data_IF_010282897849
#
_entry.id   IF_010282897849
#
_cell.length_a   1.000
_cell.length_b   1.000
_cell.length_c   1.000
_cell.angle_alpha   90.00
_cell.angle_beta   90.00
_cell.angle_gamma   90.00
#
_symmetry.space_group_name_H-M   'P 1'
#
loop_
_entity.id
_entity.type
_entity.pdbx_description
1 polymer ?
#
# COMPACT_ATOMS: atom_id res chain seq x y z
N UNK A 1 -8.59 6.15 -1.98
CA UNK A 1 -7.47 5.55 -2.91
C UNK A 1 -6.99 6.48 -4.17
N UNK A 2 -7.92 6.54 -5.18
CA UNK A 2 -7.64 6.97 -6.56
C UNK A 2 -7.29 8.80 -6.38
N UNK A 3 -8.14 9.53 -5.36
CA UNK A 3 -7.57 10.76 -4.71
C UNK A 3 -6.17 11.00 -4.51
N UNK A 4 -5.80 10.17 -3.64
CA UNK A 4 -4.50 9.88 -3.19
C UNK A 4 -3.48 9.83 -3.94
N UNK A 5 -3.44 8.78 -5.18
CA UNK A 5 -2.60 8.47 -5.80
C UNK A 5 -2.24 9.69 -6.98
N UNK A 6 -3.46 10.49 -6.98
CA UNK A 6 -3.29 11.74 -8.00
C UNK A 6 -2.66 13.22 -6.79
N UNK A 7 -3.27 12.96 -5.66
CA UNK A 7 -2.00 13.93 -4.39
C UNK A 7 -0.61 13.66 -4.34
N UNK A 8 0.16 12.60 -4.47
CA UNK A 8 0.89 12.12 -4.00
C UNK A 8 1.81 11.95 -5.50
N UNK A 9 0.90 11.33 -6.41
CA UNK A 9 1.87 11.48 -8.20
C UNK A 9 2.32 9.71 -8.23
N UNK A 10 1.46 9.36 -7.14
CA UNK A 10 1.49 7.79 -7.14
C UNK A 10 1.61 6.86 -8.26
N UNK A 11 1.66 7.43 -9.94
CA UNK A 11 1.80 6.69 -11.10
C UNK A 11 2.64 7.84 -11.91
N UNK A 12 2.85 7.09 -13.22
CA UNK A 12 3.71 7.76 -14.45
C UNK A 12 3.15 7.68 -15.74
N UNK A 13 3.48 6.48 -16.31
CA UNK A 13 3.02 5.94 -17.21
C UNK A 13 1.13 5.24 -17.46
N UNK A 14 1.02 5.06 -16.25
CA UNK A 14 -0.45 4.69 -15.69
C UNK A 14 -0.41 3.23 -15.85
N UNK A 15 0.18 2.49 -16.38
CA UNK A 15 -0.38 1.37 -16.55
C UNK A 15 0.01 0.09 -16.02
N UNK A 16 0.29 0.32 -14.80
CA UNK A 16 0.49 -0.56 -13.70
C UNK A 16 -0.81 -0.24 -12.04
N UNK A 17 -1.46 1.45 -12.66
CA UNK A 17 -2.13 1.58 -11.68
C UNK A 17 -3.34 1.09 -11.73
N UNK A 18 -3.96 0.88 -12.51
CA UNK A 18 -5.11 0.05 -12.01
C UNK A 18 -5.20 -1.25 -11.13
N UNK A 19 -4.16 -2.02 -11.62
CA UNK A 19 -3.99 -3.66 -10.18
C UNK A 19 -3.12 -2.49 -8.95
N UNK A 20 -2.70 -1.19 -8.75
CA UNK A 20 -1.63 -0.86 -7.62
C UNK A 20 -3.20 -0.24 -7.07
N UNK A 21 -4.10 0.34 -7.43
CA UNK A 21 -5.46 0.92 -6.59
C UNK A 21 -5.84 -0.62 -5.77
N UNK A 22 -6.24 -1.42 -6.88
CA UNK A 22 -7.62 -2.52 -6.48
C UNK A 22 -6.72 -3.02 -5.33
N UNK A 23 -5.06 -3.20 -5.74
CA UNK A 23 -4.56 -4.10 -4.64
C UNK A 23 -4.26 -3.57 -3.22
N UNK A 24 -3.95 -1.94 -3.37
CA UNK A 24 -3.62 -1.16 -2.36
C UNK A 24 -5.04 -0.94 -1.03
N UNK A 25 -6.04 -1.38 -1.82
CA UNK A 25 -7.65 -1.29 -1.09
C UNK A 25 -7.69 -2.21 -0.33
N UNK A 26 -7.46 -3.79 -1.13
CA UNK A 26 -7.24 -4.90 -0.16
C UNK A 26 -6.64 -4.95 0.78
N UNK A 27 -5.21 -4.92 0.26
CA UNK A 27 -4.17 -4.43 1.43
C UNK A 27 -4.45 -4.00 2.99
N UNK A 28 -5.15 -2.55 2.80
CA UNK A 28 -5.42 -1.96 3.40
C UNK A 28 -7.29 -2.81 4.53
N UNK A 29 -7.72 -3.39 3.88
CA UNK A 29 -9.05 -4.59 4.22
C UNK A 29 -8.57 -5.68 5.11
N UNK A 30 -7.06 -6.18 4.26
CA UNK A 30 -6.46 -7.11 5.07
C UNK A 30 -5.53 -7.04 6.20
N UNK A 31 -4.77 -5.38 6.18
CA UNK A 31 -4.73 -5.40 7.58
C UNK A 31 -5.48 -5.30 8.89
N UNK A 32 -6.68 -4.38 8.12
CA UNK A 32 -7.85 -4.24 9.19
C UNK A 32 -8.68 -5.09 9.68
N UNK A 33 -8.54 -6.50 8.74
CA UNK A 33 -9.39 -7.98 9.30
C UNK A 33 -7.73 -8.81 10.13
N UNK A 34 -6.85 -7.97 10.16
CA UNK A 34 -5.76 -8.33 11.02
C UNK A 34 -4.75 -9.92 10.42
N UNK A 35 -4.76 -10.14 9.13
CA UNK A 35 -4.13 -10.81 8.36
C UNK A 35 -2.59 -10.95 8.28
N UNK A 36 -1.82 -11.39 8.77
CA UNK A 36 -0.33 -11.07 8.90
C UNK A 36 0.38 -11.20 7.69
N UNK A 37 1.10 -10.46 7.17
CA UNK A 37 2.34 -10.85 6.05
C UNK A 37 3.68 -11.42 6.36
N UNK A 38 4.31 -11.73 5.44
CA UNK A 38 5.77 -11.92 5.56
C UNK A 38 6.92 -10.83 6.45
N UNK A 39 6.18 -9.78 7.13
CA UNK A 39 7.47 -8.56 7.67
C UNK A 39 6.65 -8.57 8.84
N UNK A 40 5.49 -9.21 9.67
CA UNK A 40 4.84 -9.30 10.71
C UNK A 40 5.45 -9.94 11.81
N UNK A 41 6.39 -9.26 12.72
CA UNK A 41 7.01 -9.84 13.82
C UNK A 41 6.52 -10.71 14.69
N UNK A 42 5.03 -10.04 15.24
CA UNK A 42 4.34 -11.12 16.30
C UNK A 42 2.79 -11.49 15.82
N UNK A 43 3.01 -12.68 15.38
CA UNK A 43 1.57 -12.72 14.80
C UNK A 43 0.25 -12.93 15.77
N UNK A 44 1.05 -12.46 17.43
CA UNK A 44 -0.73 -12.68 17.87
C UNK A 44 -1.00 -10.72 17.81
N UNK A 45 0.07 -9.76 18.02
CA UNK A 45 -0.30 -8.01 18.29
C UNK A 45 -1.53 -8.07 16.79
N UNK A 46 -1.74 -7.06 17.02
CA UNK A 46 -2.58 -6.44 16.01
C UNK A 46 -1.79 -5.91 15.07
N UNK A 47 -2.36 -5.73 13.49
CA UNK A 47 -1.40 -5.98 12.72
C UNK A 47 -1.80 -4.29 12.38
N UNK A 48 -0.53 -3.76 12.15
CA UNK A 48 -0.51 -2.54 11.85
C UNK A 48 -0.09 -1.75 10.06
N UNK A 49 -1.03 -0.56 9.80
CA UNK A 49 -0.57 -0.04 8.70
C UNK A 49 0.67 0.89 8.28
N UNK A 50 1.92 -0.14 8.79
CA UNK A 50 3.30 0.10 8.54
C UNK A 50 3.35 0.65 7.26
N UNK A 51 4.81 1.58 6.92
CA UNK A 51 5.34 1.11 5.60
C UNK A 51 5.82 -0.30 5.08
N UNK A 52 6.12 -0.43 6.05
CA UNK A 52 7.14 -1.94 5.89
C UNK A 52 6.05 -2.84 5.46
N UNK A 53 4.71 -3.14 6.24
CA UNK A 53 3.65 -3.84 5.47
C UNK A 53 3.13 -3.75 4.58
N UNK A 54 2.89 -2.58 4.30
CA UNK A 54 2.47 -1.90 2.74
C UNK A 54 3.10 -2.35 1.51
N UNK A 55 4.87 -1.95 2.01
CA UNK A 55 5.73 -2.70 1.02
C UNK A 55 5.62 -3.96 0.74
N UNK A 56 5.72 -4.66 1.65
CA UNK A 56 5.44 -6.26 1.63
C UNK A 56 4.20 -6.95 0.81
N UNK A 57 3.19 -6.02 1.31
CA UNK A 57 2.03 -6.37 0.99
C UNK A 57 1.56 -6.44 -0.89
N UNK A 58 2.17 -4.77 -1.11
CA UNK A 58 2.39 -4.87 -2.61
C UNK A 58 3.38 -4.98 -3.31
N UNK A 59 3.87 -6.30 -2.96
CA UNK A 59 5.03 -6.62 -3.83
C UNK A 59 5.00 -7.26 -4.87
N UNK A 60 3.64 -8.04 -4.55
CA UNK A 60 2.80 -8.53 -5.92
C UNK A 60 2.84 -7.77 -7.33
N UNK A 61 2.65 -6.29 -7.05
CA UNK A 61 2.30 -4.90 -8.13
C UNK A 61 3.51 -4.66 -8.39
N UNK A 62 4.13 -4.82 -9.75
CA UNK A 62 5.00 -4.31 -10.64
C UNK A 62 5.47 -2.51 -10.75
N UNK A 63 5.85 -1.79 -10.87
CA UNK A 63 5.92 -0.64 -11.36
C UNK A 63 7.12 -0.27 -12.11
N UNK A 64 7.05 -0.52 -13.03
CA UNK A 64 8.68 -0.37 -14.34
C UNK A 64 8.86 1.55 -13.88
N UNK A 65 8.11 2.47 -13.62
CA UNK A 65 8.58 3.54 -13.88
C UNK A 65 9.34 3.96 -12.36
N UNK A 66 9.07 3.54 -11.29
CA UNK A 66 9.56 3.38 -9.85
C UNK A 66 8.72 4.16 -9.38
N UNK A 67 7.59 4.35 -8.94
CA UNK A 67 6.76 5.43 -8.42
C UNK A 67 6.24 5.32 -7.08
N UNK A 68 7.21 3.82 -6.50
CA UNK A 68 7.17 2.98 -4.92
C UNK A 68 6.89 3.94 -4.08
N UNK A 69 7.52 5.07 -3.75
CA UNK A 69 7.52 5.42 -2.71
C UNK A 69 5.84 6.58 -2.62
N UNK A 70 6.15 6.93 -4.12
CA UNK A 70 4.79 7.72 -4.11
C UNK A 70 3.62 6.76 -3.47
N UNK A 71 3.57 5.66 -4.24
CA UNK A 71 2.48 4.83 -3.91
C UNK A 71 1.95 4.20 -2.63
N UNK A 72 3.09 4.39 -1.69
CA UNK A 72 3.36 4.28 -0.77
C UNK A 72 2.79 5.51 0.15
N UNK A 73 2.77 6.48 -0.05
CA UNK A 73 2.60 7.91 0.34
C UNK A 73 0.91 7.91 0.03
N UNK A 74 0.95 7.55 -1.11
CA UNK A 74 -0.96 7.52 -1.28
C UNK A 74 -1.66 7.01 -0.51
N UNK A 75 -0.73 5.66 0.09
CA UNK A 75 -2.01 4.69 1.06
C UNK A 75 -1.58 5.17 2.28
N UNK A 76 -0.86 5.17 2.48
CA UNK A 76 -0.54 6.48 4.21
C UNK A 76 -1.59 6.92 4.38
N UNK A 77 -1.84 8.55 3.39
CA UNK A 77 -2.67 9.43 3.32
C UNK A 77 -4.17 8.42 3.77
N UNK A 78 -4.20 7.32 3.08
CA UNK A 78 -5.66 6.96 3.27
C UNK A 78 -5.79 5.94 4.36
N UNK A 79 -5.13 5.24 4.69
CA UNK A 79 -4.76 4.73 6.04
C UNK A 79 -4.96 5.59 7.16
N UNK A 80 -4.70 7.36 6.94
CA UNK A 80 -4.67 7.71 8.26
C UNK A 80 -2.96 7.73 8.87
N UNK A 81 -2.30 6.87 8.74
CA UNK A 81 -1.04 6.50 9.31
C UNK A 81 0.13 8.05 8.83
N UNK A 82 0.76 8.27 9.80
CA UNK A 82 1.89 9.38 9.54
C UNK A 82 2.97 8.54 8.69
N UNK A 83 2.93 9.35 8.08
CA UNK A 83 4.14 9.19 6.65
C UNK A 83 5.44 8.97 6.98
#
# INVERSE_FOLDING_TARGET
MQAAFIRHDGYQCGYCTPGQICSAVAVLDEIKAGVPSHVTDDLMAPAEATRVEMRERMSGNLCRCGAYSNISDAMAEVAGSRA
#
